data_IF_909801034631
#
_entry.id   IF_909801034631
#
_cell.length_a   1.000
_cell.length_b   1.000
_cell.length_c   1.000
_cell.angle_alpha   90.00
_cell.angle_beta   90.00
_cell.angle_gamma   90.00
#
_symmetry.space_group_name_H-M   'P 1'
#
loop_
_entity.id
_entity.type
_entity.pdbx_description
1 polymer ?
#
# COMPACT_ATOMS: atom_id res chain seq x y z
N UNK A 1 2.10 20.65 31.56
CA UNK A 1 0.64 21.42 31.33
C UNK A 1 1.07 21.00 29.70
N UNK A 2 -0.66 20.18 29.15
CA UNK A 2 -1.01 20.39 28.04
C UNK A 2 -1.04 22.14 27.11
N UNK A 3 -0.32 22.45 26.01
CA UNK A 3 -0.41 23.92 25.62
C UNK A 3 -1.37 24.09 24.86
N UNK A 4 -1.51 25.35 24.72
CA UNK A 4 -2.82 25.74 23.82
C UNK A 4 -3.13 25.39 22.62
N UNK A 5 -1.50 25.07 21.81
CA UNK A 5 -2.01 24.35 20.47
C UNK A 5 -2.16 22.68 20.99
N UNK A 6 -2.11 21.98 21.45
CA UNK A 6 -2.45 20.79 22.03
C UNK A 6 -3.61 20.66 22.04
N UNK A 7 -4.75 21.59 22.80
CA UNK A 7 -5.64 21.72 22.99
C UNK A 7 -6.68 22.17 21.57
N UNK A 8 -5.76 23.00 21.03
CA UNK A 8 -6.70 23.40 19.55
C UNK A 8 -6.36 22.18 18.58
N UNK A 9 -5.07 20.97 18.70
CA UNK A 9 -5.36 20.16 17.78
C UNK A 9 -6.48 18.89 18.43
N UNK A 10 -6.41 18.81 19.85
CA UNK A 10 -7.39 18.19 19.92
C UNK A 10 -8.79 18.41 19.97
N UNK A 11 -9.63 19.41 19.76
CA UNK A 11 -10.54 20.24 19.45
C UNK A 11 -10.64 20.10 17.78
N UNK A 12 -10.24 20.43 17.13
CA UNK A 12 -10.22 20.59 15.69
C UNK A 12 -9.63 18.85 15.49
N UNK A 13 -9.16 17.76 15.61
CA UNK A 13 -9.32 16.80 15.25
C UNK A 13 -10.84 15.92 15.91
N UNK A 14 -11.28 16.37 17.09
CA UNK A 14 -12.56 15.95 17.44
C UNK A 14 -14.17 16.42 16.75
N UNK A 15 -13.67 17.52 16.59
CA UNK A 15 -14.99 18.72 16.44
C UNK A 15 -15.20 18.94 14.63
N UNK A 16 -13.63 18.85 14.28
CA UNK A 16 -13.97 19.08 12.40
C UNK A 16 -13.71 17.83 11.38
N UNK A 17 -12.29 17.25 11.86
CA UNK A 17 -11.85 16.06 11.36
C UNK A 17 -12.08 14.66 11.68
N UNK A 18 -12.49 14.34 12.69
CA UNK A 18 -13.01 13.16 13.16
C UNK A 18 -14.93 12.95 11.95
N UNK A 19 -15.30 14.28 12.31
CA UNK A 19 -16.88 14.51 11.96
C UNK A 19 -16.53 14.45 10.20
N UNK A 20 -16.01 15.18 9.68
CA UNK A 20 -15.72 15.08 8.02
C UNK A 20 -15.13 13.56 7.53
N UNK A 21 -14.04 12.58 7.97
CA UNK A 21 -13.71 11.81 7.84
C UNK A 21 -14.91 10.49 8.05
N UNK A 22 -16.04 10.72 8.81
CA UNK A 22 -17.02 9.52 8.81
C UNK A 22 -18.05 10.21 7.94
N UNK A 23 -17.85 11.68 7.48
CA UNK A 23 -19.06 11.60 6.64
C UNK A 23 -18.02 10.88 5.20
N UNK A 24 -16.86 10.87 5.09
CA UNK A 24 -16.07 10.43 3.93
C UNK A 24 -16.20 8.59 4.15
N UNK A 25 -16.86 7.77 5.14
CA UNK A 25 -16.79 6.55 4.85
C UNK A 25 -15.84 5.74 6.01
N UNK A 26 -15.22 6.57 6.74
CA UNK A 26 -14.19 6.46 7.78
C UNK A 26 -15.01 6.24 9.52
N UNK A 27 -14.66 4.98 10.10
CA UNK A 27 -14.65 4.95 11.24
C UNK A 27 -13.38 5.65 11.77
N UNK A 28 -13.78 4.99 13.90
CA UNK A 28 -12.71 5.41 14.40
C UNK A 28 -13.01 6.94 15.11
N UNK A 29 -11.58 6.76 16.29
CA UNK A 29 -11.96 8.01 17.10
C UNK A 29 -9.90 8.75 17.12
N UNK A 30 -10.33 10.08 17.56
CA UNK A 30 -9.04 10.80 17.84
C UNK A 30 -7.73 10.73 16.39
N UNK A 31 -7.04 9.96 16.51
CA UNK A 31 -5.48 9.68 16.07
C UNK A 31 -5.81 8.64 14.97
N UNK A 32 -6.65 7.40 15.01
CA UNK A 32 -6.69 6.27 13.96
C UNK A 32 -8.44 6.09 13.70
N UNK A 33 -8.19 6.46 12.27
CA UNK A 33 -9.08 6.56 11.98
C UNK A 33 -9.58 4.95 10.78
N UNK A 34 -10.45 4.27 9.88
CA UNK A 34 -10.42 3.27 9.12
C UNK A 34 -11.45 2.99 7.97
N UNK A 35 -11.38 2.73 7.19
CA UNK A 35 -11.79 2.35 6.10
C UNK A 35 -12.82 0.97 6.45
N UNK A 36 -14.16 0.18 6.50
CA UNK A 36 -14.52 -0.44 6.59
C UNK A 36 -14.09 -1.44 6.00
N UNK A 37 -13.50 -2.81 5.87
CA UNK A 37 -13.25 -3.45 4.91
C UNK A 37 -13.46 -5.20 5.50
N UNK A 38 -13.63 -6.18 4.68
CA UNK A 38 -13.89 -7.19 5.63
C UNK A 38 -12.19 -8.24 5.28
N UNK A 39 -11.74 -7.64 4.74
CA UNK A 39 -10.60 -8.66 4.53
C UNK A 39 -9.40 -8.22 4.97
N UNK A 40 -9.21 -6.68 4.90
CA UNK A 40 -8.20 -5.65 5.81
C UNK A 40 -8.06 -4.32 6.61
N UNK A 41 -7.24 -4.73 7.25
CA UNK A 41 -7.37 -3.02 7.67
C UNK A 41 -6.87 -1.81 6.56
N UNK A 42 -7.92 -0.76 6.58
CA UNK A 42 -7.31 0.06 5.86
C UNK A 42 -7.19 1.29 6.69
N UNK A 43 -6.31 1.81 7.01
CA UNK A 43 -5.89 2.78 8.11
C UNK A 43 -5.77 4.19 7.76
N UNK A 44 -6.09 5.21 8.91
CA UNK A 44 -5.61 6.41 8.73
C UNK A 44 -5.11 6.69 9.55
N UNK A 45 -3.26 6.54 9.91
CA UNK A 45 -3.11 7.57 11.58
C UNK A 45 -2.69 9.08 11.39
N UNK A 46 -2.73 9.78 12.70
CA UNK A 46 -2.59 11.01 12.88
C UNK A 46 -1.01 10.63 13.76
N UNK A 47 -0.04 11.13 12.87
CA UNK A 47 1.67 11.47 13.84
C UNK A 47 1.72 12.64 13.83
N UNK A 48 1.75 12.75 15.25
CA UNK A 48 1.95 13.78 15.63
C UNK A 48 3.65 14.32 16.37
N UNK A 49 4.45 15.17 15.63
CA UNK A 49 6.10 15.19 15.65
C UNK A 49 6.46 15.79 17.04
N UNK A 50 7.25 15.02 17.56
CA UNK A 50 7.77 15.13 18.99
C UNK A 50 7.81 16.98 19.06
N UNK A 51 7.13 17.74 19.99
CA UNK A 51 7.28 18.79 20.44
C UNK A 51 8.92 19.48 21.13
N UNK A 52 9.56 19.95 20.38
CA UNK A 52 10.47 20.75 20.86
C UNK A 52 10.03 21.61 22.33
N UNK A 53 10.99 21.91 23.15
CA UNK A 53 10.63 22.31 24.51
C UNK A 53 11.13 23.55 24.28
N UNK A 54 9.42 24.67 24.76
CA UNK A 54 8.87 25.55 24.11
C UNK A 54 8.57 26.04 22.76
N UNK A 55 8.28 25.12 21.78
CA UNK A 55 7.37 25.33 20.40
C UNK A 55 5.92 25.71 21.09
N UNK A 56 5.53 26.91 20.53
CA UNK A 56 4.07 26.99 20.78
C UNK A 56 3.06 26.07 19.59
N UNK A 57 3.43 25.73 18.61
CA UNK A 57 2.99 25.17 17.57
C UNK A 57 3.39 23.56 18.07
N UNK A 58 1.92 22.63 17.39
CA UNK A 58 1.84 21.13 17.04
C UNK A 58 1.74 21.01 15.63
N UNK A 59 3.03 20.41 15.19
CA UNK A 59 2.93 19.70 13.70
C UNK A 59 2.46 18.35 14.02
N UNK A 60 1.59 17.59 12.60
CA UNK A 60 1.11 17.01 12.28
C UNK A 60 1.31 16.20 11.21
N UNK A 61 0.87 15.09 10.55
CA UNK A 61 0.65 14.10 9.32
C UNK A 61 0.25 12.73 9.58
N UNK A 62 -0.26 12.57 7.91
CA UNK A 62 -1.12 10.89 8.48
C UNK A 62 -0.58 10.37 7.73
N UNK A 63 -0.66 9.43 8.01
CA UNK A 63 0.09 7.94 7.63
C UNK A 63 -1.26 7.02 7.38
N UNK A 64 -0.71 6.50 5.98
CA UNK A 64 -1.84 5.34 5.46
C UNK A 64 -1.15 3.97 5.50
N UNK A 65 -1.80 3.67 5.88
CA UNK A 65 -1.64 1.58 5.68
C UNK A 65 -2.61 1.00 5.48
N UNK A 66 -2.80 -0.11 4.82
CA UNK A 66 -3.18 -1.34 3.71
C UNK A 66 -2.69 -2.91 4.79
N UNK A 67 -2.70 -3.32 5.52
CA UNK A 67 -2.51 -4.96 5.90
C UNK A 67 -3.68 -5.89 6.22
N UNK A 68 -3.60 -6.95 5.34
CA UNK A 68 -4.67 -8.19 5.36
C UNK A 68 -4.93 -8.74 6.97
N UNK A 69 -6.10 -8.89 7.58
CA UNK A 69 -6.32 -9.19 8.70
C UNK A 69 -5.90 -11.07 8.96
N UNK A 70 -5.63 -11.56 7.93
CA UNK A 70 -5.31 -12.94 8.67
C UNK A 70 -3.91 -13.30 8.88
N UNK A 71 -2.72 -12.05 7.93
CA UNK A 71 -1.32 -11.73 8.34
C UNK A 71 -1.51 -11.12 9.78
N UNK A 72 -2.04 -10.28 9.97
CA UNK A 72 -2.47 -9.75 11.14
C UNK A 72 -2.37 -10.67 12.17
N UNK A 73 -3.89 -11.57 12.51
CA UNK A 73 -4.26 -12.47 13.52
C UNK A 73 -2.77 -13.62 13.46
N UNK A 74 -2.19 -14.37 12.39
CA UNK A 74 -1.24 -15.10 12.51
C UNK A 74 -0.04 -14.45 13.58
N UNK A 75 -0.10 -13.55 14.03
CA UNK A 75 1.33 -12.51 14.91
C UNK A 75 1.56 -13.11 16.68
N UNK A 76 0.00 -13.73 16.98
CA UNK A 76 0.05 -13.73 18.66
C UNK A 76 1.22 -14.85 18.62
N UNK A 77 2.27 -14.95 19.42
CA UNK A 77 1.84 -14.60 21.28
C UNK A 77 2.85 -13.58 21.57
N UNK A 78 4.14 -12.78 20.96
CA UNK A 78 4.86 -12.42 20.99
C UNK A 78 5.06 -11.15 20.75
N UNK A 79 4.47 -10.28 20.67
CA UNK A 79 3.80 -8.85 20.88
C UNK A 79 2.64 -8.70 21.70
N UNK A 80 1.85 -8.58 22.79
CA UNK A 80 1.22 -8.68 23.46
C UNK A 80 0.45 -7.49 23.25
N UNK A 81 -0.62 -7.20 22.65
CA UNK A 81 -1.77 -6.06 22.95
C UNK A 81 -2.42 -5.53 22.76
N UNK A 82 -1.90 -5.58 21.21
CA UNK A 82 -3.08 -4.81 19.99
C UNK A 82 -3.83 -5.53 19.29
N UNK A 83 -5.10 -5.50 19.24
CA UNK A 83 -5.82 -5.91 18.63
C UNK A 83 -6.35 -5.31 16.78
N UNK A 84 -5.58 -4.50 16.47
CA UNK A 84 -5.21 -3.90 15.28
C UNK A 84 -4.25 -3.30 15.04
N UNK A 85 -3.39 -3.12 13.72
CA UNK A 85 -2.56 -2.34 13.15
C UNK A 85 -2.03 -0.93 13.69
N UNK A 86 -1.08 -0.49 13.98
CA UNK A 86 -0.53 0.83 14.51
C UNK A 86 -0.62 1.66 12.83
N UNK A 87 -1.44 2.30 11.85
CA UNK A 87 -0.50 3.28 10.80
C UNK A 87 0.41 4.31 11.27
N UNK A 88 0.76 4.24 12.35
CA UNK A 88 2.18 4.87 12.86
C UNK A 88 3.48 4.19 13.03
N UNK A 89 2.74 3.31 13.13
CA UNK A 89 4.14 2.08 13.50
C UNK A 89 4.50 0.80 12.39
N UNK A 90 5.95 1.05 11.88
CA UNK A 90 5.81 -0.33 10.69
C UNK A 90 5.54 -1.48 11.28
N UNK A 91 5.06 -2.59 11.14
CA UNK A 91 4.66 -3.96 11.20
C UNK A 91 5.45 -4.97 10.59
N UNK A 92 5.61 -4.20 9.21
CA UNK A 92 6.35 -5.40 8.46
C UNK A 92 5.51 -6.27 7.62
N UNK A 93 3.90 -6.29 7.93
CA UNK A 93 3.40 -7.12 6.88
C UNK A 93 1.79 -6.13 6.65
N UNK A 94 2.17 -4.79 6.24
CA UNK A 94 1.13 -4.18 5.76
C UNK A 94 1.63 -4.29 3.93
N UNK A 95 0.61 -4.75 2.95
CA UNK A 95 0.45 -4.76 2.00
C UNK A 95 0.72 -3.24 0.82
N UNK A 96 0.69 -2.15 1.91
CA UNK A 96 1.32 -0.76 1.21
C UNK A 96 1.03 0.07 2.55
N UNK A 97 1.80 1.09 2.42
CA UNK A 97 1.87 2.24 3.78
C UNK A 97 2.79 3.35 2.86
N UNK A 98 2.17 4.97 3.05
CA UNK A 98 2.39 5.92 2.64
C UNK A 98 2.41 6.77 3.55
N UNK A 99 3.20 7.54 3.73
CA UNK A 99 2.65 8.97 4.61
C UNK A 99 1.68 9.91 3.32
N UNK A 100 0.70 10.34 3.60
CA UNK A 100 -0.22 11.29 2.99
C UNK A 100 0.88 12.41 1.90
N UNK A 101 1.39 13.14 2.16
CA UNK A 101 2.05 14.00 1.97
C UNK A 101 2.70 13.01 0.13
N UNK A 102 3.67 12.12 0.33
CA UNK A 102 3.72 11.21 -0.93
C UNK A 102 2.94 11.45 -2.12
N UNK A 103 1.35 11.09 -1.96
CA UNK A 103 0.22 11.23 -2.26
C UNK A 103 -0.14 12.66 -2.72
N UNK A 104 0.10 13.60 -2.53
CA UNK A 104 -0.16 14.66 -3.03
C UNK A 104 1.28 14.98 -4.26
N UNK A 105 0.54 16.46 -4.98
CA UNK A 105 0.71 16.51 -6.18
C UNK A 105 2.19 16.98 -6.43
N UNK A 106 2.42 17.38 -4.77
CA UNK A 106 4.01 17.81 -4.73
C UNK A 106 5.22 17.22 -4.57
N UNK A 107 4.72 15.96 -3.98
CA UNK A 107 5.42 14.80 -3.29
C UNK A 107 5.98 15.41 -2.55
N UNK A 108 6.22 14.23 -1.61
CA UNK A 108 7.79 14.86 -0.79
C UNK A 108 6.75 14.10 0.86
N UNK A 109 7.24 15.15 1.67
CA UNK A 109 6.95 14.95 3.22
C UNK A 109 6.17 16.12 3.50
N UNK A 110 4.61 16.33 4.10
CA UNK A 110 4.13 17.63 4.25
C UNK A 110 3.15 17.37 5.88
N UNK A 111 3.80 18.54 6.54
CA UNK A 111 3.21 18.59 7.75
C UNK A 111 2.30 19.85 8.56
N UNK A 112 1.43 19.38 8.46
CA UNK A 112 0.40 20.73 9.02
C UNK A 112 0.93 20.90 10.63
N UNK A 113 0.62 22.72 10.86
CA UNK A 113 1.05 22.95 11.60
C UNK A 113 -0.26 23.71 12.63
N UNK A 114 -0.50 23.50 13.89
CA UNK A 114 -1.43 24.20 14.49
C UNK A 114 -0.90 24.75 15.33
N UNK A 115 -0.99 27.00 15.31
CA UNK A 115 -0.31 27.91 16.35
C UNK A 115 -1.32 28.04 17.10
N UNK A 116 -1.18 28.83 17.63
CA UNK A 116 -2.66 29.30 18.87
C UNK A 116 -2.53 30.86 18.05
N UNK A 117 -4.14 31.12 17.42
CA UNK A 117 -4.44 32.20 16.50
C UNK A 117 -5.80 32.11 15.62
N UNK A 118 -6.15 33.01 14.95
CA UNK A 118 -7.58 32.68 13.92
C UNK A 118 -7.43 31.65 12.84
N UNK A 119 -6.34 31.36 12.63
CA UNK A 119 -6.16 30.21 11.30
C UNK A 119 -5.92 29.11 12.04
N UNK A 120 -5.69 28.46 12.83
CA UNK A 120 -5.63 27.20 13.58
C UNK A 120 -6.46 26.42 12.53
N UNK A 121 -7.47 26.41 12.61
CA UNK A 121 -8.19 25.04 12.04
C UNK A 121 -8.12 24.93 10.21
N UNK A 122 -7.89 26.13 9.66
CA UNK A 122 -7.16 25.75 7.95
C UNK A 122 -6.73 24.88 7.98
N UNK A 123 -5.37 24.51 9.22
CA UNK A 123 -4.44 22.99 9.15
C UNK A 123 -5.18 21.95 8.72
N UNK A 124 -6.77 21.79 9.52
CA UNK A 124 -7.07 20.77 9.83
C UNK A 124 -8.36 20.65 8.36
N UNK A 125 -8.95 21.44 8.01
CA UNK A 125 -9.81 21.54 6.97
C UNK A 125 -8.91 21.13 5.70
N UNK A 126 -7.39 21.73 5.49
CA UNK A 126 -6.57 21.24 4.18
C UNK A 126 -6.78 19.56 4.66
N UNK A 127 -6.13 19.32 5.76
CA UNK A 127 -5.57 17.70 5.91
C UNK A 127 -7.18 17.19 5.39
N UNK A 128 -8.01 17.45 6.05
CA UNK A 128 -9.39 16.47 5.09
C UNK A 128 -9.41 16.55 3.55
N UNK A 129 -9.11 17.94 3.07
CA UNK A 129 -9.28 18.49 1.75
C UNK A 129 -8.15 17.42 1.27
N UNK A 130 -6.81 16.77 1.73
CA UNK A 130 -5.93 15.96 1.65
C UNK A 130 -6.65 14.64 1.21
N UNK A 131 -7.09 13.94 2.23
CA UNK A 131 -7.54 12.77 2.39
C UNK A 131 -9.22 12.74 1.73
N UNK A 132 -9.67 13.63 1.82
CA UNK A 132 -11.04 13.32 0.56
C UNK A 132 -10.20 13.00 -0.64
N UNK A 133 -9.23 14.33 -1.31
CA UNK A 133 -9.25 13.96 -2.57
C UNK A 133 -7.94 13.07 -2.63
N UNK A 134 -7.17 12.77 -1.93
CA UNK A 134 -5.80 11.77 -2.68
C UNK A 134 -5.67 10.12 -1.73
N UNK A 135 -6.13 10.85 -0.01
CA UNK A 135 -5.86 9.58 0.56
C UNK A 135 -6.72 8.42 0.58
N UNK A 136 -8.24 8.69 0.47
CA UNK A 136 -9.16 8.11 0.42
C UNK A 136 -9.02 7.24 -0.71
N UNK A 137 -9.08 8.03 -1.88
CA UNK A 137 -9.37 7.22 -3.31
C UNK A 137 -7.75 6.22 -2.88
N UNK A 138 -7.05 6.49 -2.77
CA UNK A 138 -5.75 5.71 -2.79
C UNK A 138 -6.11 4.67 -1.48
N UNK A 139 -6.63 4.79 -0.69
CA UNK A 139 -6.89 3.54 0.15
C UNK A 139 -8.06 2.66 -0.36
N UNK A 140 -8.66 3.49 -1.14
CA UNK A 140 -10.15 2.21 -2.09
C UNK A 140 -9.42 1.57 -3.09
N UNK A 141 -8.35 2.14 -3.71
CA UNK A 141 -7.78 1.38 -4.82
C UNK A 141 -7.00 0.32 -4.06
N UNK A 142 -6.21 0.79 -3.29
CA UNK A 142 -5.75 -0.60 -2.73
C UNK A 142 -6.58 -2.08 -2.15
N UNK A 143 -7.67 -1.19 -1.95
CA UNK A 143 -8.41 -2.77 -1.09
C UNK A 143 -9.33 -3.42 -2.43
N UNK A 144 -9.33 -3.07 -3.51
CA UNK A 144 -9.80 -3.40 -4.86
C UNK A 144 -8.29 -4.11 -5.49
N UNK A 145 -7.34 -3.45 -5.16
CA UNK A 145 -5.98 -4.70 -5.71
C UNK A 145 -6.37 -5.84 -4.89
N UNK A 146 -6.11 -6.93 -5.92
CA UNK A 146 -6.35 -7.95 -5.40
C UNK A 146 -5.45 -8.64 -4.10
N UNK A 147 -5.82 -9.29 -3.03
CA UNK A 147 -4.88 -9.66 -1.96
C UNK A 147 -3.63 -10.34 -2.67
N UNK A 148 -2.93 -9.88 -2.94
CA UNK A 148 -1.83 -10.50 -3.29
C UNK A 148 -0.56 -11.12 -2.19
N UNK A 149 -0.73 -12.41 -2.11
CA UNK A 149 1.03 -13.22 -1.53
C UNK A 149 1.58 -13.15 -2.10
N UNK A 150 2.94 -13.31 -1.16
CA UNK A 150 4.21 -13.02 -1.70
C UNK A 150 4.45 -14.43 -2.36
N UNK A 151 4.78 -14.33 -3.83
CA UNK A 151 4.91 -15.80 -4.47
C UNK A 151 6.51 -16.54 -4.32
N UNK A 152 7.90 -16.01 -4.92
CA UNK A 152 8.37 -16.55 -4.31
C UNK A 152 9.17 -16.28 -2.61
N UNK A 153 9.35 -16.91 -2.51
CA UNK A 153 10.32 -16.84 -1.18
C UNK A 153 11.30 -15.53 -1.37
N UNK A 154 12.22 -15.04 -0.59
CA UNK A 154 13.47 -14.09 -0.42
C UNK A 154 14.88 -15.07 -1.35
N UNK A 155 14.82 -16.29 -1.18
CA UNK A 155 15.86 -17.35 -1.22
C UNK A 155 15.42 -17.77 -2.96
N UNK A 156 14.30 -18.43 -3.40
CA UNK A 156 13.65 -18.57 -4.53
C UNK A 156 13.77 -17.14 -5.73
N UNK A 157 13.57 -15.94 -5.40
CA UNK A 157 13.97 -14.72 -5.75
C UNK A 157 14.75 -13.94 -6.40
N UNK A 158 15.69 -14.23 -5.38
CA UNK A 158 17.77 -14.39 -5.73
C UNK A 158 18.17 -15.34 -6.55
N UNK A 159 17.53 -16.74 -6.78
CA UNK A 159 17.71 -17.72 -7.79
C UNK A 159 17.34 -17.21 -8.87
N UNK A 160 16.07 -16.48 -8.99
CA UNK A 160 15.24 -15.78 -10.55
C UNK A 160 16.29 -14.84 -10.81
N UNK A 161 16.93 -13.97 -9.77
CA UNK A 161 16.88 -12.58 -10.25
C UNK A 161 18.78 -12.88 -10.89
N UNK A 162 19.30 -14.31 -10.08
CA UNK A 162 20.22 -14.74 -10.68
C UNK A 162 20.98 -15.33 -12.32
N UNK A 163 19.51 -15.55 -12.42
CA UNK A 163 18.98 -15.89 -13.83
C UNK A 163 18.99 -14.76 -15.09
N UNK A 164 18.39 -14.20 -14.06
CA UNK A 164 17.94 -12.83 -15.31
C UNK A 164 19.18 -11.68 -15.31
N UNK A 165 20.06 -11.73 -14.38
CA UNK A 165 21.57 -11.44 -14.30
C UNK A 165 22.26 -11.48 -15.38
N UNK A 166 22.26 -12.91 -15.61
CA UNK A 166 23.14 -13.62 -17.05
C UNK A 166 22.35 -13.06 -18.35
N UNK A 167 21.45 -12.92 -18.02
CA UNK A 167 21.06 -12.23 -19.65
C UNK A 167 20.48 -10.70 -19.35
N UNK A 168 21.50 -10.13 -18.63
CA UNK A 168 21.73 -8.41 -18.66
C UNK A 168 20.01 -7.80 -18.21
N UNK A 169 19.20 -8.46 -17.57
CA UNK A 169 17.97 -8.02 -17.84
C UNK A 169 17.63 -7.29 -16.14
N UNK A 170 17.01 -6.57 -15.62
CA UNK A 170 17.17 -5.51 -14.63
C UNK A 170 16.27 -6.71 -13.39
N UNK A 171 16.50 -6.86 -12.54
CA UNK A 171 16.31 -7.83 -11.11
C UNK A 171 14.66 -7.73 -10.90
N UNK A 172 13.53 -8.78 -10.95
CA UNK A 172 12.85 -8.60 -9.84
C UNK A 172 12.79 -8.04 -8.74
N UNK A 173 12.07 -6.83 -8.20
CA UNK A 173 11.91 -5.97 -6.84
C UNK A 173 10.79 -7.20 -6.08
N UNK A 174 9.37 -7.11 -6.52
CA UNK A 174 8.81 -8.05 -5.71
C UNK A 174 7.67 -9.26 -6.94
N UNK A 175 8.04 -10.14 -6.42
CA UNK A 175 7.19 -11.20 -6.78
C UNK A 175 5.26 -11.72 -6.28
N UNK A 176 4.54 -11.26 -6.48
CA UNK A 176 2.91 -11.08 -5.93
C UNK A 176 1.81 -12.19 -6.85
N UNK A 177 1.39 -12.98 -5.96
CA UNK A 177 0.04 -14.22 -6.69
C UNK A 177 -0.77 -13.61 -6.44
N UNK A 178 -2.08 -13.06 -7.21
CA UNK A 178 -3.48 -12.34 -6.44
C UNK A 178 -4.21 -13.58 -6.20
N UNK A 179 -5.29 -13.82 -5.67
CA UNK A 179 -6.39 -14.70 -4.97
C UNK A 179 -7.37 -15.02 -6.68
N UNK A 180 -7.11 -14.92 -7.70
CA UNK A 180 -7.22 -15.03 -9.03
C UNK A 180 -6.24 -15.51 -9.88
N UNK A 181 -5.19 -15.69 -9.48
CA UNK A 181 -4.12 -16.61 -10.08
C UNK A 181 -3.26 -15.95 -11.39
N UNK A 182 -3.29 -14.71 -10.78
CA UNK A 182 -2.23 -13.63 -11.38
C UNK A 182 -1.06 -13.44 -10.65
N UNK A 183 -0.05 -13.42 -11.33
CA UNK A 183 1.64 -13.53 -11.18
C UNK A 183 1.87 -12.30 -11.17
N UNK A 184 2.36 -11.18 -10.49
CA UNK A 184 2.33 -9.64 -10.58
C UNK A 184 4.07 -9.62 -10.21
N UNK A 185 4.76 -9.40 -11.16
CA UNK A 185 6.53 -9.02 -11.12
C UNK A 185 6.64 -7.55 -11.43
N UNK A 186 7.13 -6.91 -10.29
CA UNK A 186 7.57 -5.64 -10.35
C UNK A 186 8.92 -5.69 -10.63
N UNK A 187 9.82 -4.07 -11.13
CA UNK A 187 10.90 -4.34 -11.49
C UNK A 187 11.44 -3.34 -12.03
N UNK A 188 12.44 -2.68 -12.32
CA UNK A 188 13.05 -1.61 -13.16
C UNK A 188 13.17 -1.70 -14.97
N UNK A 189 12.01 -2.05 -15.21
CA UNK A 189 11.70 -2.00 -16.76
C UNK A 189 11.16 -1.17 -17.29
N UNK A 190 11.15 -0.93 -18.66
CA UNK A 190 10.52 -0.40 -19.47
C UNK A 190 9.75 -0.93 -20.46
N UNK A 191 8.73 -0.23 -21.06
CA UNK A 191 7.78 -0.82 -22.17
C UNK A 191 8.24 -1.43 -23.67
N UNK A 192 9.16 -0.61 -23.53
CA UNK A 192 10.32 -1.00 -25.11
C UNK A 192 11.16 -1.51 -25.00
N UNK A 193 11.87 -2.38 -23.95
CA UNK A 193 13.17 -3.13 -23.49
C UNK A 193 12.93 -4.43 -24.15
N UNK A 194 12.77 -4.97 -24.38
CA UNK A 194 12.58 -6.58 -26.06
C UNK A 194 13.54 -7.32 -25.42
N UNK A 195 14.60 -6.97 -24.44
CA UNK A 195 14.93 -8.09 -24.10
C UNK A 195 14.71 -8.81 -22.51
N UNK A 196 14.59 -7.61 -21.53
CA UNK A 196 13.40 -7.65 -20.81
C UNK A 196 12.04 -8.68 -20.84
N UNK A 197 11.03 -7.76 -21.99
CA UNK A 197 10.36 -8.55 -21.92
C UNK A 197 10.55 -10.19 -22.66
N UNK A 198 11.19 -10.62 -23.53
CA UNK A 198 11.59 -11.95 -24.23
C UNK A 198 11.67 -12.50 -23.16
N UNK A 199 13.11 -12.19 -21.83
CA UNK A 199 13.21 -13.66 -21.06
C UNK A 199 12.42 -13.64 -20.01
N UNK A 200 11.54 -12.40 -19.54
CA UNK A 200 10.56 -12.46 -18.78
C UNK A 200 9.02 -13.35 -19.24
N UNK A 201 8.99 -13.48 -20.71
CA UNK A 201 8.25 -14.54 -21.14
C UNK A 201 8.67 -16.11 -20.91
N UNK A 202 9.82 -16.03 -21.68
CA UNK A 202 10.81 -17.15 -21.07
C UNK A 202 10.76 -17.92 -19.76
N UNK A 203 11.02 -17.21 -19.08
CA UNK A 203 10.73 -17.12 -17.37
C UNK A 203 9.68 -17.71 -16.84
N UNK A 204 8.45 -16.70 -17.76
CA UNK A 204 7.24 -17.03 -17.36
C UNK A 204 6.43 -18.26 -17.97
N UNK A 205 7.17 -18.71 -18.97
CA UNK A 205 6.50 -20.32 -19.49
C UNK A 205 7.44 -21.48 -19.00
N UNK A 206 8.86 -20.98 -18.01
CA UNK A 206 9.86 -22.14 -18.04
C UNK A 206 10.04 -22.50 -16.05
N UNK A 207 10.71 -21.35 -15.85
CA UNK A 207 11.05 -21.89 -14.65
C UNK A 207 10.05 -21.43 -13.33
N UNK A 208 9.21 -20.10 -13.64
CA UNK A 208 8.18 -19.96 -12.74
C UNK A 208 7.17 -20.57 -13.00
N UNK A 209 6.67 -21.73 -14.40
CA UNK A 209 5.57 -21.84 -14.57
C UNK A 209 5.45 -23.70 -14.71
N UNK A 210 6.45 -24.01 -15.05
CA UNK A 210 6.73 -25.66 -14.89
C UNK A 210 5.69 -26.08 -13.50
N UNK A 211 4.44 -26.99 -13.70
CA UNK A 211 4.11 -27.38 -13.24
C UNK A 211 3.03 -26.40 -11.99
N UNK A 212 3.47 -25.37 -12.24
CA UNK A 212 2.72 -24.30 -10.90
C UNK A 212 0.99 -23.83 -11.77
N UNK A 213 0.66 -24.63 -10.62
CA UNK A 213 -1.21 -24.66 -11.21
C UNK A 213 -1.66 -23.22 -10.03
N UNK A 214 -0.48 -22.77 -9.45
CA UNK A 214 -1.07 -21.70 -8.13
C UNK A 214 -1.48 -20.28 -9.21
N UNK A 215 -0.76 -20.15 -10.99
CA UNK A 215 -1.23 -19.11 -11.51
C UNK A 215 -1.40 -19.30 -12.73
N UNK A 216 -2.48 -18.48 -14.00
CA UNK A 216 -2.66 -18.41 -15.18
C UNK A 216 -2.14 -18.18 -15.99
N UNK A 217 -1.64 -16.47 -15.35
CA UNK A 217 -0.80 -15.11 -16.21
C UNK A 217 -0.04 -14.44 -15.24
N UNK A 218 0.91 -14.03 -16.11
CA UNK A 218 1.66 -13.03 -15.23
C UNK A 218 1.71 -11.80 -16.32
N UNK A 219 1.63 -10.97 -14.58
CA UNK A 219 1.80 -9.71 -15.43
C UNK A 219 2.74 -8.33 -14.56
N UNK A 220 3.66 -7.78 -15.45
CA UNK A 220 4.30 -7.22 -15.88
C UNK A 220 4.71 -5.71 -14.93
N UNK A 221 4.91 -5.32 -14.31
CA UNK A 221 4.67 -4.08 -13.72
C UNK A 221 6.38 -3.02 -13.50
N UNK A 222 6.33 -1.68 -13.48
CA UNK A 222 7.23 -0.86 -13.65
C UNK A 222 7.38 -0.82 -11.81
N UNK A 223 8.26 -0.25 -11.25
CA UNK A 223 8.51 0.53 -9.85
C UNK A 223 7.38 1.37 -9.53
N UNK A 224 6.88 2.56 -10.42
CA UNK A 224 5.65 3.05 -10.55
C UNK A 224 4.14 2.26 -10.48
N UNK A 225 4.42 1.09 -10.60
CA UNK A 225 2.92 0.43 -10.65
C UNK A 225 1.91 0.20 -11.83
N UNK A 226 2.74 0.94 -13.31
CA UNK A 226 2.40 0.80 -14.33
C UNK A 226 2.39 -0.27 -15.00
N UNK A 227 1.46 -1.15 -15.64
CA UNK A 227 1.84 -2.38 -16.47
C UNK A 227 2.82 -2.30 -17.18
N UNK A 228 3.08 -2.85 -17.91
CA UNK A 228 4.39 -2.83 -19.05
C UNK A 228 3.51 -4.55 -19.76
N UNK A 229 3.44 -5.57 -19.29
CA UNK A 229 3.55 -6.53 -20.32
C UNK A 229 2.31 -7.33 -19.79
N UNK A 230 1.51 -8.13 -20.18
CA UNK A 230 1.09 -8.89 -19.96
C UNK A 230 1.18 -10.51 -21.04
N UNK A 231 1.47 -11.49 -19.91
CA UNK A 231 2.14 -12.63 -20.40
C UNK A 231 1.33 -13.93 -20.31
N UNK A 232 1.44 -14.65 -20.88
CA UNK A 232 -0.05 -16.29 -20.61
C UNK A 232 0.97 -17.28 -19.73
N UNK A 233 0.17 -18.25 -18.94
CA UNK A 233 1.13 -19.18 -18.47
C UNK A 233 0.96 -20.17 -19.69
N UNK A 234 1.63 -20.96 -19.89
CA UNK A 234 1.92 -22.36 -20.62
C UNK A 234 0.70 -23.80 -20.31
N UNK A 235 -0.08 -23.79 -20.50
CA UNK A 235 -0.43 -24.95 -20.46
C UNK A 235 -2.59 -24.88 -20.24
N UNK A 236 -3.48 -24.07 -20.73
CA UNK A 236 -4.33 -24.16 -21.89
C UNK A 236 -4.14 -23.90 -23.33
N UNK A 237 -3.73 -25.14 -23.95
CA UNK A 237 -3.80 -25.32 -25.28
C UNK A 237 -5.30 -24.86 -26.10
N UNK A 238 -5.29 -24.13 -26.64
CA UNK A 238 -6.79 -23.57 -27.10
C UNK A 238 -7.43 -24.82 -27.91
N UNK A 239 -7.43 -26.05 -28.07
CA UNK A 239 -8.02 -26.99 -28.17
C UNK A 239 -8.80 -27.99 -27.06
N UNK A 240 -8.89 -27.08 -25.71
CA UNK A 240 -10.54 -27.67 -25.06
C UNK A 240 -11.50 -26.37 -25.55
N UNK A 241 -11.79 -25.91 -26.59
CA UNK A 241 -13.10 -25.97 -26.93
C UNK A 241 -13.96 -26.83 -26.84
N UNK A 242 -15.24 -27.27 -26.27
CA UNK A 242 -15.59 -28.42 -26.75
C UNK A 242 -16.20 -28.14 -28.34
N UNK A 243 -15.55 -29.06 -29.04
CA UNK A 243 -16.25 -29.56 -29.95
C UNK A 243 -18.10 -30.16 -30.05
N UNK A 244 -18.61 -29.48 -30.43
CA UNK A 244 -19.84 -30.12 -30.66
C UNK A 244 -21.32 -29.30 -29.82
N UNK A 245 -22.66 -28.84 -30.83
CA UNK A 245 -24.02 -28.51 -30.08
C UNK A 245 -24.96 -27.60 -31.30
#
# INVERSE_FOLDING_TARGET
MTTAAWQLLAEGLRDHFAPALRTLGFTGWRYTFSVPDRAHWALLGVEVAAAGAGDPAVRYTLNLSVTAKDAWAGRAPRQRGSLRPDPNTASGLESWRARIGELLPAGGDVWWEIAPGPRWLVAVEDSVAAVRRYGLPELLRRLEEPATRTYLSAVELEEVNAALARAAVSRIRRTELTADGELLLRGAWVRSDRVARRVLESTAEGFLSAGDERYHRVRVFDTLGRELWSLGAPGRSEADRPDGG
#
